data_IF_967626247388
#
_entry.id   IF_967626247388
#
_cell.length_a   1.000
_cell.length_b   1.000
_cell.length_c   1.000
_cell.angle_alpha   90.00
_cell.angle_beta   90.00
_cell.angle_gamma   90.00
#
_symmetry.space_group_name_H-M   'P 1'
#
loop_
_entity.id
_entity.type
_entity.pdbx_description
1 polymer ?
#
# COMPACT_ATOMS: atom_id res chain seq x y z
N UNK A 1 26.96 -11.94 5.46
CA UNK A 1 27.13 -10.80 4.33
C UNK A 1 26.03 -10.86 2.78
N UNK A 2 25.02 -11.09 2.55
CA UNK A 2 24.36 -11.17 1.48
C UNK A 2 24.11 -9.74 1.24
N UNK A 3 24.83 -9.06 -0.03
CA UNK A 3 24.80 -8.23 -0.90
C UNK A 3 23.49 -7.74 -1.41
N UNK A 4 22.03 -7.03 -1.02
CA UNK A 4 20.75 -6.70 -1.40
C UNK A 4 21.16 -6.54 -2.79
N UNK A 5 21.01 -7.24 -3.85
CA UNK A 5 21.09 -6.99 -5.64
C UNK A 5 20.06 -5.72 -5.12
N UNK A 6 19.89 -4.83 -5.67
CA UNK A 6 19.83 -3.50 -6.50
C UNK A 6 18.60 -4.09 -7.35
N UNK A 7 17.39 -4.31 -7.27
CA UNK A 7 17.09 -4.76 -8.15
C UNK A 7 16.36 -4.36 -9.62
N UNK A 8 16.58 -4.28 -10.79
CA UNK A 8 16.12 -3.70 -12.20
C UNK A 8 15.13 -3.08 -12.27
N UNK A 9 15.39 -1.44 -11.63
CA UNK A 9 13.88 -0.92 -12.04
C UNK A 9 13.17 -0.87 -13.17
N UNK A 10 11.53 -0.63 -12.96
CA UNK A 10 10.95 -1.15 -14.68
C UNK A 10 11.06 -0.28 -14.89
N UNK A 11 12.42 0.30 -15.47
CA UNK A 11 12.35 1.91 -15.99
C UNK A 11 11.50 2.20 -17.52
N UNK A 12 11.19 1.21 -18.08
CA UNK A 12 9.88 1.23 -18.82
C UNK A 12 9.19 1.80 -18.65
N UNK A 13 8.15 1.68 -17.84
CA UNK A 13 7.17 2.22 -17.26
C UNK A 13 7.50 3.91 -16.47
N UNK A 14 8.88 4.49 -16.75
CA UNK A 14 8.82 5.91 -16.62
C UNK A 14 8.99 6.75 -17.88
N UNK A 15 8.81 5.89 -18.94
CA UNK A 15 8.77 6.52 -20.31
C UNK A 15 6.94 6.50 -20.80
N UNK A 16 6.21 5.63 -19.99
CA UNK A 16 4.88 5.74 -20.71
C UNK A 16 4.53 7.12 -20.45
N UNK A 17 3.03 7.37 -20.97
CA UNK A 17 2.91 8.88 -20.87
C UNK A 17 2.13 8.91 -19.68
N UNK A 18 1.38 9.89 -18.96
CA UNK A 18 0.44 10.02 -17.85
C UNK A 18 -1.04 9.59 -17.88
N UNK A 19 -1.30 9.35 -19.40
CA UNK A 19 -2.53 8.94 -19.33
C UNK A 19 -2.47 7.70 -20.22
N UNK A 20 -1.35 6.82 -20.25
CA UNK A 20 -1.09 5.86 -20.95
C UNK A 20 -2.05 4.79 -21.07
N UNK A 21 -2.74 4.63 -19.70
CA UNK A 21 -4.32 3.66 -19.52
C UNK A 21 -4.88 4.52 -19.09
N UNK A 22 -5.86 5.22 -19.67
CA UNK A 22 -6.99 6.24 -19.21
C UNK A 22 -8.53 6.01 -18.98
N UNK A 23 -8.41 4.46 -19.50
CA UNK A 23 -10.06 3.85 -19.15
C UNK A 23 -9.83 3.29 -18.11
N UNK A 24 -8.76 2.94 -17.40
CA UNK A 24 -8.28 1.69 -16.39
C UNK A 24 -8.80 2.16 -15.14
N UNK A 25 -9.63 1.36 -14.44
CA UNK A 25 -10.57 1.98 -13.52
C UNK A 25 -9.98 1.03 -11.95
N UNK A 26 -9.20 -0.11 -12.29
CA UNK A 26 -8.86 -1.21 -11.18
C UNK A 26 -7.75 -1.29 -11.62
N UNK A 27 -6.61 -1.60 -10.43
CA UNK A 27 -5.03 -1.95 -10.10
C UNK A 27 -4.90 -3.04 -9.26
N UNK A 28 -4.98 -4.28 -9.77
CA UNK A 28 -5.15 -5.12 -8.81
C UNK A 28 -2.73 -5.76 -8.37
N UNK A 29 -2.92 -6.19 -7.43
CA UNK A 29 -1.38 -5.96 -7.94
C UNK A 29 -1.35 -7.54 -6.04
N UNK A 30 -0.96 -8.57 -7.05
CA UNK A 30 -0.76 -9.82 -6.14
C UNK A 30 0.82 -10.10 -6.20
N UNK A 31 0.87 -10.34 -4.82
CA UNK A 31 2.48 -11.40 -5.04
C UNK A 31 1.60 -13.04 -4.88
N UNK A 32 2.50 -13.73 -5.95
CA UNK A 32 2.37 -15.26 -5.70
C UNK A 32 3.15 -15.90 -5.07
N UNK A 33 4.73 -15.20 -4.56
CA UNK A 33 5.34 -16.40 -3.57
C UNK A 33 5.12 -16.09 -2.55
N UNK A 34 4.93 -17.49 -1.99
CA UNK A 34 4.42 -17.96 -0.19
C UNK A 34 5.77 -18.13 0.46
N UNK A 35 6.79 -17.22 -0.02
CA UNK A 35 8.18 -17.02 0.64
C UNK A 35 8.40 -15.68 1.17
N UNK A 36 8.61 -15.92 2.69
CA UNK A 36 8.95 -14.72 3.51
C UNK A 36 9.91 -13.71 2.87
N UNK A 37 11.15 -14.40 1.78
CA UNK A 37 12.14 -13.32 1.74
C UNK A 37 12.64 -13.06 0.39
N UNK A 38 11.45 -12.36 -0.13
CA UNK A 38 11.60 -11.53 -1.23
C UNK A 38 11.01 -9.95 -1.08
N UNK A 39 11.24 -8.90 -1.33
CA UNK A 39 10.03 -7.83 -1.01
C UNK A 39 9.24 -7.79 -2.54
N UNK A 40 7.95 -8.18 -2.24
CA UNK A 40 6.93 -8.09 -3.30
C UNK A 40 7.36 -7.07 -4.69
N UNK A 41 7.77 -7.44 -5.64
CA UNK A 41 8.45 -6.54 -6.88
C UNK A 41 6.98 -6.08 -7.58
N UNK A 42 5.95 -6.40 -7.44
CA UNK A 42 4.57 -6.00 -7.69
C UNK A 42 4.09 -4.59 -7.13
N UNK A 43 4.84 -4.22 -6.55
CA UNK A 43 4.47 -2.84 -5.29
C UNK A 43 5.13 -1.24 -6.27
N UNK A 44 6.64 -1.83 -6.70
CA UNK A 44 7.18 -1.07 -7.39
C UNK A 44 6.29 -0.18 -8.96
N UNK A 45 6.01 -1.67 -9.46
CA UNK A 45 5.70 -1.61 -10.58
C UNK A 45 4.22 -0.57 -10.74
N UNK A 46 3.14 -0.83 -9.44
CA UNK A 46 1.92 -0.70 -9.12
C UNK A 46 1.91 0.80 -8.90
N UNK A 47 3.04 1.14 -8.03
CA UNK A 47 3.40 2.92 -7.90
C UNK A 47 3.38 3.37 -9.07
N UNK A 48 4.26 3.05 -9.96
CA UNK A 48 4.93 3.61 -11.10
C UNK A 48 3.51 3.88 -12.29
N UNK A 49 2.43 2.67 -11.74
CA UNK A 49 1.52 2.48 -12.67
C UNK A 49 0.53 3.84 -12.47
N UNK A 50 0.26 3.73 -11.13
CA UNK A 50 -1.23 4.37 -10.85
C UNK A 50 -1.14 5.90 -11.23
N UNK A 51 -0.15 6.63 -11.21
CA UNK A 51 0.00 8.20 -11.95
C UNK A 51 -0.74 7.79 -13.44
N UNK A 52 -0.58 6.89 -14.21
CA UNK A 52 -0.65 6.58 -15.46
C UNK A 52 -2.37 6.31 -16.03
N UNK A 53 -3.04 6.11 -14.92
CA UNK A 53 -4.18 5.32 -14.88
C UNK A 53 -5.48 6.94 -14.43
N UNK A 54 -5.78 7.98 -14.92
CA UNK A 54 -6.82 9.04 -14.41
C UNK A 54 -8.03 8.38 -13.76
N UNK A 55 -8.49 7.34 -14.66
CA UNK A 55 -9.59 6.67 -14.38
C UNK A 55 -9.73 5.80 -13.14
N UNK A 56 -8.58 5.63 -12.20
CA UNK A 56 -8.37 4.80 -11.36
C UNK A 56 -9.35 4.81 -9.97
N UNK A 57 -10.35 3.88 -10.03
CA UNK A 57 -11.05 4.12 -8.56
C UNK A 57 -11.12 3.09 -7.60
N UNK A 58 -10.24 1.96 -7.63
CA UNK A 58 -9.75 0.84 -6.87
C UNK A 58 -8.38 0.48 -7.13
N UNK A 59 -7.88 0.48 -5.59
CA UNK A 59 -6.80 -0.69 -5.43
C UNK A 59 -6.89 -1.62 -4.86
N UNK A 60 -5.73 -2.92 -4.94
CA UNK A 60 -6.41 -3.75 -4.34
C UNK A 60 -4.48 -4.58 -4.12
N UNK A 61 -4.24 -4.75 -2.85
CA UNK A 61 -2.80 -4.95 -2.48
C UNK A 61 -3.05 -6.47 -1.74
N UNK A 62 -2.68 -7.44 -2.24
CA UNK A 62 -2.89 -9.01 -2.18
C UNK A 62 -1.67 -9.36 -1.31
N UNK A 63 -1.36 -9.63 -0.08
CA UNK A 63 -0.73 -11.02 0.63
C UNK A 63 0.61 -9.91 0.86
N UNK A 64 0.67 -9.89 2.49
CA UNK A 64 2.55 -9.46 2.72
C UNK A 64 2.48 -8.31 2.35
N UNK A 65 1.96 -7.22 2.66
CA UNK A 65 2.40 -5.70 1.81
C UNK A 65 2.66 -4.87 3.18
N UNK A 66 4.37 -4.50 3.00
CA UNK A 66 4.87 -3.35 3.59
C UNK A 66 4.24 -2.39 4.18
N UNK A 67 3.87 -1.73 5.12
CA UNK A 67 2.85 -0.39 5.27
C UNK A 67 4.01 1.04 4.03
N UNK A 68 4.94 0.81 4.38
CA UNK A 68 6.00 1.59 3.14
C UNK A 68 5.53 1.52 1.94
N UNK A 69 4.93 -0.03 1.35
CA UNK A 69 4.61 -0.02 -0.16
C UNK A 69 3.00 0.23 -0.46
N UNK A 70 2.28 0.22 0.81
CA UNK A 70 1.04 0.23 0.87
C UNK A 70 0.63 2.22 0.80
N UNK A 71 1.38 2.65 2.00
CA UNK A 71 1.19 4.05 1.97
C UNK A 71 1.83 4.64 0.46
N UNK A 72 2.65 4.60 0.29
CA UNK A 72 3.52 5.03 -1.00
C UNK A 72 3.05 4.25 -2.18
N UNK A 73 1.86 3.80 -2.68
CA UNK A 73 1.21 3.74 -3.88
C UNK A 73 0.08 4.51 -3.87
N UNK A 74 -0.58 4.78 -2.17
CA UNK A 74 -1.77 6.07 -2.11
C UNK A 74 -0.80 7.86 -2.11
N UNK A 75 0.03 7.96 -1.99
CA UNK A 75 0.70 9.08 -1.95
C UNK A 75 1.06 9.18 -3.35
N UNK A 76 1.74 8.46 -4.37
CA UNK A 76 1.69 7.93 -5.41
C UNK A 76 0.12 8.57 -6.54
N UNK A 77 -0.78 7.84 -6.19
CA UNK A 77 -2.17 8.46 -6.06
C UNK A 77 -1.82 10.10 -6.11
N UNK A 78 -1.70 10.35 -4.81
CA UNK A 78 -2.30 11.90 -4.66
C UNK A 78 -2.84 12.60 -3.89
N UNK A 79 -3.08 13.20 -3.48
CA UNK A 79 -4.47 13.79 -1.99
C UNK A 79 -5.59 14.54 -3.01
N UNK A 80 -5.36 15.09 -4.29
CA UNK A 80 -5.94 15.48 -5.48
C UNK A 80 -7.30 14.40 -6.12
N UNK A 81 -6.78 12.98 -5.71
CA UNK A 81 -7.42 11.87 -6.03
C UNK A 81 -8.33 11.32 -5.51
N UNK A 82 -9.40 10.61 -5.82
CA UNK A 82 -10.64 9.80 -5.16
C UNK A 82 -10.62 8.39 -5.22
N UNK A 83 -10.94 7.53 -5.04
CA UNK A 83 -10.80 6.23 -4.44
C UNK A 83 -12.39 5.84 -4.05
N UNK A 84 -12.53 5.23 -5.10
CA UNK A 84 -13.79 3.99 -4.32
C UNK A 84 -13.87 3.03 -3.02
N UNK A 85 -12.58 2.81 -3.42
CA UNK A 85 -12.35 1.19 -2.53
C UNK A 85 -10.31 1.11 -2.62
N UNK A 86 -10.21 1.07 -1.75
CA UNK A 86 -8.92 0.75 -1.18
C UNK A 86 -8.27 -0.87 -0.35
N UNK A 87 -7.94 -1.54 -0.51
CA UNK A 87 -7.43 -3.09 -0.23
C UNK A 87 -6.38 -3.30 -0.18
N UNK A 88 -5.78 -3.47 1.15
CA UNK A 88 -4.67 -4.09 1.46
C UNK A 88 -4.78 -5.16 2.60
N UNK A 89 -4.03 -6.62 1.77
CA UNK A 89 -4.52 -7.33 2.99
C UNK A 89 -3.13 -8.05 3.67
N UNK A 90 -3.28 -7.97 4.64
CA UNK A 90 -1.79 -8.67 5.32
C UNK A 90 -0.85 -7.54 5.26
N UNK A 91 -1.08 -6.05 6.19
CA UNK A 91 -0.19 -5.02 5.73
C UNK A 91 0.91 -5.64 7.13
N UNK A 92 2.28 -5.34 6.83
CA UNK A 92 3.51 -6.10 7.63
C UNK A 92 3.98 -4.76 8.23
N UNK A 93 5.13 -4.91 9.06
CA UNK A 93 6.26 -3.93 9.55
C UNK A 93 5.68 -2.11 9.96
N UNK A 94 4.60 -2.26 10.37
CA UNK A 94 3.97 -1.34 11.19
C UNK A 94 4.89 -1.72 13.28
N UNK A 95 5.63 -1.23 13.50
CA UNK A 95 6.35 -1.82 14.48
C UNK A 95 5.33 -0.92 15.66
N UNK A 96 4.54 0.22 15.64
CA UNK A 96 3.70 0.59 16.88
C UNK A 96 2.26 1.09 16.36
N UNK A 97 1.82 0.40 15.31
CA UNK A 97 0.86 0.67 14.37
C UNK A 97 1.19 1.41 13.23
N UNK A 98 -0.11 1.85 12.58
CA UNK A 98 0.25 2.09 10.77
C UNK A 98 0.02 3.87 11.35
N UNK A 99 0.83 4.60 10.48
CA UNK A 99 1.24 5.56 10.63
C UNK A 99 0.75 6.74 9.32
N UNK A 100 -0.38 6.03 8.31
CA UNK A 100 -0.54 6.72 7.01
C UNK A 100 -1.21 8.09 7.39
N UNK A 101 -1.96 7.91 8.46
CA UNK A 101 -3.18 9.38 8.73
C UNK A 101 -1.98 10.44 9.40
N UNK A 102 -0.65 10.00 9.19
CA UNK A 102 0.03 11.27 9.70
C UNK A 102 0.45 11.77 8.20
N UNK A 103 0.17 11.39 7.05
CA UNK A 103 0.43 11.83 5.60
C UNK A 103 -0.89 12.14 4.85
N UNK A 104 -2.13 12.18 5.80
CA UNK A 104 -2.97 11.72 5.44
C UNK A 104 -3.96 13.14 4.67
N UNK A 105 -3.02 14.14 4.54
CA UNK A 105 -3.43 15.81 3.40
C UNK A 105 -2.41 15.13 2.10
N UNK A 106 -1.33 14.29 1.84
CA UNK A 106 -1.12 13.64 0.84
C UNK A 106 -1.25 12.24 0.04
N UNK A 107 -2.59 11.75 0.80
CA UNK A 107 -3.24 10.78 0.48
C UNK A 107 -4.53 10.77 -0.09
N UNK A 108 -5.08 9.68 -1.50
CA UNK A 108 -6.27 10.35 -1.77
C UNK A 108 -7.12 10.35 -0.80
N UNK A 109 -8.90 11.29 -1.37
CA UNK A 109 -9.89 10.74 -0.27
C UNK A 109 -10.46 9.02 -0.86
N UNK A 110 -10.70 8.47 0.25
CA UNK A 110 -10.80 6.74 0.24
C UNK A 110 -12.63 6.63 0.47
N UNK A 111 -13.13 5.81 -0.19
CA UNK A 111 -14.93 5.97 -0.11
C UNK A 111 -15.21 4.66 1.13
N UNK A 112 -14.52 3.69 0.51
CA UNK A 112 -13.97 2.36 1.03
C UNK A 112 -12.79 1.49 1.59
N UNK A 113 -12.26 1.70 2.90
CA UNK A 113 -11.14 1.54 3.00
C UNK A 113 -11.06 -0.29 3.90
N UNK A 114 -10.66 -1.44 3.44
CA UNK A 114 -9.87 -2.58 3.81
C UNK A 114 -9.09 -3.15 4.10
N UNK A 115 -8.68 -2.79 5.14
CA UNK A 115 -7.15 -2.98 5.94
C UNK A 115 -6.89 -4.41 6.72
N UNK A 116 -6.51 -5.45 6.61
CA UNK A 116 -5.88 -6.68 7.24
C UNK A 116 -4.33 -6.28 7.62
N UNK A 117 -4.32 -6.17 8.91
CA UNK A 117 -2.69 -5.47 9.62
C UNK A 117 -2.51 -7.30 10.29
N UNK A 118 -0.91 -7.48 9.98
CA UNK A 118 -0.47 -8.57 10.80
C UNK A 118 -0.14 -8.03 12.16
N UNK A 119 -0.78 -8.67 12.58
CA UNK A 119 0.17 -7.49 14.62
C UNK A 119 1.34 -8.99 15.24
N UNK A 120 2.13 -8.24 15.08
CA UNK A 120 3.66 -8.99 15.39
C UNK A 120 4.07 -9.43 16.56
N UNK A 121 4.66 -10.51 16.37
CA UNK A 121 4.13 -11.84 17.19
C UNK A 121 4.64 -11.58 18.70
N UNK A 122 5.82 -10.75 19.04
CA UNK A 122 5.79 -10.53 20.30
C UNK A 122 4.53 -9.55 21.48
N UNK A 123 4.03 -9.04 20.62
CA UNK A 123 2.39 -8.36 21.21
C UNK A 123 1.37 -9.25 21.27
N UNK A 124 1.38 -10.39 20.13
CA UNK A 124 0.25 -11.24 19.96
C UNK A 124 -0.57 -11.60 21.15
N UNK A 125 -0.36 -12.82 22.00
CA UNK A 125 -0.82 -12.94 23.53
C UNK A 125 -0.77 -12.19 24.21
N UNK A 126 -0.64 -10.59 23.85
CA UNK A 126 -0.55 -9.54 25.45
C UNK A 126 -1.58 -8.55 25.03
N UNK A 127 -2.09 -7.59 25.94
CA UNK A 127 -2.93 -6.56 26.35
C UNK A 127 -2.67 -5.50 25.15
N UNK A 128 -1.49 -5.36 24.56
CA UNK A 128 -0.42 -4.54 23.52
C UNK A 128 -0.93 -4.59 22.50
N UNK A 129 -1.82 -6.33 22.16
CA UNK A 129 -2.20 -6.31 21.17
C UNK A 129 -3.15 -5.62 20.55
N UNK A 130 -4.35 -5.66 21.64
CA UNK A 130 -5.54 -4.55 21.45
C UNK A 130 -4.85 -2.56 21.17
N UNK A 131 -3.56 -2.40 22.06
CA UNK A 131 -3.64 -0.92 22.08
C UNK A 131 -3.12 -1.08 20.58
N UNK A 132 -2.56 -1.87 19.85
CA UNK A 132 -1.45 -1.72 18.52
C UNK A 132 -3.05 -1.48 17.39
N UNK A 133 -3.79 -2.36 17.55
CA UNK A 133 -4.97 -2.20 16.65
C UNK A 133 -5.67 -0.52 17.15
N UNK A 134 -5.94 -0.50 18.06
CA UNK A 134 -6.00 0.60 18.37
C UNK A 134 -5.73 2.01 17.43
N UNK A 135 -4.23 1.94 17.75
CA UNK A 135 -3.60 2.70 16.98
C UNK A 135 -3.92 3.03 15.33
N UNK A 136 -3.84 1.45 15.04
CA UNK A 136 -3.83 1.58 14.09
C UNK A 136 -5.28 2.06 13.05
N UNK A 137 -5.88 2.01 13.86
CA UNK A 137 -7.30 2.21 13.61
C UNK A 137 -7.70 4.00 13.47
N UNK A 138 -7.08 4.67 14.89
CA UNK A 138 -6.88 6.33 14.91
C UNK A 138 -6.22 6.53 13.67
N UNK A 139 -5.24 6.09 13.57
CA UNK A 139 -4.13 6.24 12.18
C UNK A 139 -4.88 6.10 11.02
N UNK A 140 -5.40 5.25 10.36
CA UNK A 140 -6.59 5.25 9.27
C UNK A 140 -7.51 6.12 9.23
N UNK A 141 -8.49 6.18 10.39
CA UNK A 141 -9.65 7.43 10.73
C UNK A 141 -9.06 8.93 10.42
N UNK A 142 -7.93 9.43 10.87
CA UNK A 142 -7.44 10.37 9.63
C UNK A 142 -7.85 10.68 8.15
N UNK A 143 -7.60 9.74 7.39
CA UNK A 143 -7.81 9.41 6.13
C UNK A 143 -9.21 10.22 5.79
N UNK A 144 -9.78 10.34 4.83
CA UNK A 144 -10.65 10.92 4.73
C UNK A 144 -11.34 10.24 3.30
#
# INVERSE_FOLDING_TARGET
QHAQAEQPDPAVLDHLPEDALPAASSLEIGNQTRLPLRPPKGFVIGRKLVPKMPALRRVSLWRGTPEADAVGMLEALGGDRRLERFEATVVTDGEEGLTWGDRAQELPTIKQMFVSVEVPEDLADSDAAGEFGIACVRSLLKIR
#
